data_IF_723789404135
#
_entry.id   IF_723789404135
#
_cell.length_a   1.000
_cell.length_b   1.000
_cell.length_c   1.000
_cell.angle_alpha   90.00
_cell.angle_beta   90.00
_cell.angle_gamma   90.00
#
_symmetry.space_group_name_H-M   'P 1'
#
loop_
_entity.id
_entity.type
_entity.pdbx_description
1 polymer ?
#
# COMPACT_ATOMS: atom_id res chain seq x y z
N UNK A 1 -29.99 -21.83 -2.12
CA UNK A 1 -29.04 -21.25 -3.38
C UNK A 1 -27.67 -21.44 -2.32
N UNK A 2 -26.57 -22.59 -2.82
CA UNK A 2 -25.40 -22.79 -2.40
C UNK A 2 -24.59 -21.91 -2.78
N UNK A 3 -24.45 -20.78 -2.67
CA UNK A 3 -23.21 -20.00 -2.37
C UNK A 3 -22.23 -20.33 -2.96
N UNK A 4 -21.28 -20.23 -3.58
CA UNK A 4 -19.68 -20.49 -3.94
C UNK A 4 -19.12 -19.76 -2.84
N UNK A 5 -18.29 -20.41 -2.37
CA UNK A 5 -17.70 -20.51 -1.13
C UNK A 5 -15.78 -20.21 -2.08
N UNK A 6 -16.09 -18.91 -1.63
CA UNK A 6 -14.04 -18.61 -2.38
C UNK A 6 -13.31 -18.96 -2.27
N UNK A 7 -12.22 -19.59 -3.09
CA UNK A 7 -10.94 -20.70 -1.95
C UNK A 7 -9.90 -19.64 -1.72
N UNK A 8 -9.37 -20.33 -0.61
CA UNK A 8 -8.24 -19.26 0.25
C UNK A 8 -7.11 -18.64 -0.75
N UNK A 9 -7.22 -19.45 -2.17
CA UNK A 9 -6.24 -18.59 -3.00
C UNK A 9 -7.11 -18.97 -4.21
N UNK A 10 -8.03 -18.38 -4.54
CA UNK A 10 -8.99 -18.09 -6.05
C UNK A 10 -8.23 -18.13 -7.02
N UNK A 11 -8.51 -18.32 -8.41
CA UNK A 11 -7.69 -18.46 -9.48
C UNK A 11 -8.80 -17.24 -9.79
N UNK A 12 -8.17 -17.32 -10.95
CA UNK A 12 -8.94 -16.16 -12.00
C UNK A 12 -10.38 -17.03 -12.59
N UNK A 13 -10.63 -18.18 -12.54
CA UNK A 13 -11.66 -18.76 -13.16
C UNK A 13 -12.51 -18.57 -11.78
N UNK A 14 -12.21 -19.32 -10.53
CA UNK A 14 -12.74 -18.81 -9.20
C UNK A 14 -13.34 -17.62 -8.81
N UNK A 15 -12.64 -16.74 -9.02
CA UNK A 15 -13.02 -15.04 -8.89
C UNK A 15 -13.69 -14.77 -9.96
N UNK A 16 -13.58 -14.68 -11.03
CA UNK A 16 -14.57 -14.39 -11.77
C UNK A 16 -16.11 -15.05 -11.71
N UNK A 17 -15.89 -16.37 -11.76
CA UNK A 17 -17.45 -17.11 -11.49
C UNK A 17 -18.08 -16.99 -9.90
N UNK A 18 -17.45 -16.37 -9.16
CA UNK A 18 -17.39 -16.09 -7.68
C UNK A 18 -18.41 -14.60 -7.99
N UNK A 19 -17.35 -13.66 -8.29
CA UNK A 19 -18.03 -12.57 -8.61
C UNK A 19 -19.29 -12.00 -9.52
N UNK A 20 -19.16 -13.26 -10.82
CA UNK A 20 -20.74 -13.10 -11.71
C UNK A 20 -21.66 -13.87 -10.78
N UNK A 21 -21.80 -14.75 -9.58
CA UNK A 21 -22.82 -14.82 -8.85
C UNK A 21 -23.07 -14.12 -8.29
N UNK A 22 -22.40 -13.48 -7.10
CA UNK A 22 -22.23 -12.24 -6.68
C UNK A 22 -22.87 -10.51 -7.07
N UNK A 23 -22.38 -10.68 -8.25
CA UNK A 23 -23.39 -9.18 -8.88
C UNK A 23 -24.43 -9.55 -10.01
N UNK A 24 -24.48 -10.63 -10.78
CA UNK A 24 -25.63 -10.84 -11.27
C UNK A 24 -25.05 -10.89 -12.90
N UNK A 25 -24.11 -10.40 -13.27
CA UNK A 25 -23.32 -9.86 -14.21
C UNK A 25 -22.21 -10.85 -14.81
N UNK A 26 -22.18 -11.25 -16.15
CA UNK A 26 -20.18 -11.84 -16.04
C UNK A 26 -19.11 -11.35 -16.38
N UNK A 27 -17.96 -12.03 -15.48
CA UNK A 27 -16.93 -11.25 -15.15
C UNK A 27 -16.04 -11.98 -15.94
N UNK A 28 -15.24 -11.38 -16.59
CA UNK A 28 -13.62 -11.68 -17.12
C UNK A 28 -12.46 -11.21 -16.36
N UNK A 29 -11.19 -12.07 -16.71
CA UNK A 29 -9.91 -10.96 -15.97
C UNK A 29 -9.51 -9.61 -16.64
N UNK A 30 -10.03 -9.66 -17.81
CA UNK A 30 -9.55 -8.12 -18.43
C UNK A 30 -10.54 -7.18 -16.76
N UNK A 31 -12.07 -7.63 -16.88
CA UNK A 31 -12.92 -6.46 -16.16
C UNK A 31 -12.83 -6.60 -14.50
N UNK A 32 -12.18 -7.68 -14.28
CA UNK A 32 -11.43 -7.79 -12.68
C UNK A 32 -10.22 -7.33 -12.74
N UNK A 33 -9.13 -6.70 -13.83
CA UNK A 33 -7.88 -5.83 -13.48
C UNK A 33 -8.28 -4.48 -13.91
N UNK A 34 -9.10 -4.19 -14.93
CA UNK A 34 -10.13 -2.78 -14.55
C UNK A 34 -10.34 -2.59 -13.89
N UNK A 35 -11.22 -3.43 -13.03
CA UNK A 35 -12.08 -2.66 -11.51
C UNK A 35 -10.98 -3.03 -10.49
N UNK A 36 -9.87 -3.09 -10.58
CA UNK A 36 -8.79 -2.84 -9.24
C UNK A 36 -8.73 -4.38 -8.56
N UNK A 37 -9.01 -5.54 -9.11
CA UNK A 37 -8.46 -6.73 -8.92
C UNK A 37 -7.03 -6.38 -8.53
N UNK A 38 -6.09 -7.50 -7.52
CA UNK A 38 -5.66 -7.48 -7.08
C UNK A 38 -4.75 -8.88 -7.31
N UNK A 39 -4.31 -8.99 -8.32
CA UNK A 39 -3.50 -10.52 -8.70
C UNK A 39 -1.91 -10.45 -7.59
N UNK A 40 -2.07 -11.93 -7.68
CA UNK A 40 -0.66 -12.27 -7.16
C UNK A 40 -0.14 -13.61 -7.70
N UNK A 41 1.31 -14.27 -7.70
CA UNK A 41 1.26 -15.22 -8.05
C UNK A 41 2.35 -15.50 -6.80
N UNK A 42 1.96 -17.28 -7.24
CA UNK A 42 2.70 -17.78 -5.68
C UNK A 42 4.01 -18.45 -5.86
N UNK A 43 4.89 -17.67 -5.75
CA UNK A 43 6.19 -18.43 -5.99
C UNK A 43 7.07 -19.00 -5.04
N UNK A 44 7.61 -20.02 -4.63
CA UNK A 44 8.15 -20.58 -4.55
C UNK A 44 10.07 -20.58 -4.61
N UNK A 45 11.03 -20.78 -3.94
CA UNK A 45 12.43 -20.19 -3.59
C UNK A 45 12.85 -20.98 -4.93
N UNK A 46 13.54 -20.36 -5.87
CA UNK A 46 14.59 -20.52 -6.83
C UNK A 46 15.92 -19.96 -7.25
N UNK A 47 16.64 -20.75 -7.02
CA UNK A 47 18.57 -20.34 -7.30
C UNK A 47 18.44 -18.90 -8.20
N UNK A 48 17.55 -19.06 -9.47
CA UNK A 48 17.63 -17.98 -10.37
C UNK A 48 16.71 -16.60 -9.88
N UNK A 49 15.61 -16.90 -9.23
CA UNK A 49 15.23 -15.86 -8.53
C UNK A 49 15.26 -15.32 -7.06
N UNK A 50 16.61 -16.27 -6.80
CA UNK A 50 16.98 -15.97 -4.69
C UNK A 50 16.64 -14.47 -4.47
N UNK A 51 17.01 -13.46 -5.13
CA UNK A 51 16.81 -11.79 -4.98
C UNK A 51 15.81 -11.79 -4.84
N UNK A 52 14.45 -12.56 -5.10
CA UNK A 52 13.44 -12.31 -4.51
C UNK A 52 12.75 -13.18 -2.91
N UNK A 53 13.37 -13.27 -2.31
CA UNK A 53 13.55 -14.10 -1.38
C UNK A 53 14.38 -13.35 -0.17
N UNK A 54 13.90 -13.46 0.95
CA UNK A 54 14.61 -12.60 2.36
C UNK A 54 14.67 -14.09 2.54
N UNK A 55 16.22 -13.62 3.80
CA UNK A 55 16.19 -14.75 4.32
C UNK A 55 15.10 -15.74 5.51
N UNK A 56 14.95 -16.86 4.90
CA UNK A 56 14.72 -18.25 5.64
C UNK A 56 13.10 -18.00 4.77
N UNK A 57 12.53 -17.47 3.89
CA UNK A 57 11.76 -16.88 2.83
C UNK A 57 11.77 -18.43 2.01
N UNK A 58 10.64 -19.64 2.13
CA UNK A 58 11.17 -20.14 1.07
C UNK A 58 9.80 -20.16 -0.38
N UNK A 59 8.81 -19.21 0.18
CA UNK A 59 7.22 -19.36 -1.38
C UNK A 59 7.13 -17.75 -0.06
N UNK A 60 6.30 -17.21 -1.23
CA UNK A 60 6.03 -15.97 -1.09
C UNK A 60 4.49 -15.49 -2.06
N UNK A 61 3.35 -14.61 -1.87
CA UNK A 61 2.62 -13.61 -2.95
C UNK A 61 3.53 -12.88 -3.59
N UNK A 62 3.68 -13.05 -4.88
CA UNK A 62 4.51 -11.78 -5.75
C UNK A 62 3.22 -11.13 -6.24
N UNK A 63 2.91 -10.04 -6.30
CA UNK A 63 1.87 -8.91 -6.44
C UNK A 63 2.61 -8.72 -7.89
N UNK A 64 1.30 -8.80 -9.09
CA UNK A 64 1.21 -8.04 -10.17
C UNK A 64 0.81 -7.06 -10.13
N UNK A 65 2.10 -6.07 -10.17
CA UNK A 65 1.81 -4.63 -9.57
C UNK A 65 1.82 -3.53 -10.68
N UNK A 66 2.39 -3.63 -12.02
CA UNK A 66 3.15 -3.10 -12.80
C UNK A 66 2.19 -3.16 -14.03
N UNK A 67 1.96 -2.13 -14.92
CA UNK A 67 0.96 -1.94 -15.37
C UNK A 67 0.77 -2.81 -16.58
N UNK A 68 2.18 -2.76 -17.32
CA UNK A 68 2.10 -3.55 -18.43
C UNK A 68 1.80 -5.21 -18.40
N UNK A 69 2.37 -5.34 -17.28
CA UNK A 69 2.06 -7.08 -17.15
C UNK A 69 0.35 -7.09 -16.46
N UNK A 70 -0.21 -6.36 -15.71
CA UNK A 70 -1.80 -6.52 -16.08
C UNK A 70 -2.45 -6.38 -17.30
N UNK A 71 -1.93 -5.24 -18.36
CA UNK A 71 -2.18 -4.86 -19.73
C UNK A 71 -1.69 -6.90 -20.51
N UNK A 72 -0.62 -7.18 -20.05
CA UNK A 72 -0.47 -8.41 -20.65
C UNK A 72 -1.56 -9.41 -20.39
N UNK A 73 -1.82 -9.76 -19.30
CA UNK A 73 -2.99 -10.66 -18.76
C UNK A 73 -4.64 -10.01 -19.22
N UNK A 74 -4.63 -8.38 -19.38
CA UNK A 74 -5.94 -8.50 -19.71
C UNK A 74 -6.36 -8.57 -21.50
N UNK A 75 -4.94 -8.86 -22.10
CA UNK A 75 -4.97 -8.99 -23.25
C UNK A 75 -5.85 -10.46 -23.72
N UNK A 76 -5.98 -11.50 -22.81
CA UNK A 76 -6.29 -12.95 -22.82
C UNK A 76 -5.29 -13.73 -22.80
N UNK A 77 -3.55 -13.06 -22.58
CA UNK A 77 -2.35 -14.25 -22.32
C UNK A 77 -2.85 -15.55 -21.60
N UNK A 78 -2.03 -16.43 -21.63
CA UNK A 78 -2.08 -17.94 -21.00
C UNK A 78 -1.07 -17.85 -20.21
N UNK A 79 -0.38 -16.64 -19.91
CA UNK A 79 0.51 -16.65 -18.71
C UNK A 79 0.89 -15.23 -18.29
N UNK A 80 0.95 -15.78 -17.02
CA UNK A 80 1.40 -14.35 -16.44
C UNK A 80 2.78 -13.93 -16.50
N UNK A 81 3.23 -12.90 -17.05
CA UNK A 81 4.41 -12.29 -17.47
C UNK A 81 5.26 -11.19 -16.31
N UNK A 82 5.99 -11.68 -15.48
CA UNK A 82 6.22 -10.39 -14.24
C UNK A 82 7.52 -10.21 -15.13
N UNK A 83 7.63 -8.70 -15.46
CA UNK A 83 8.72 -7.77 -14.82
C UNK A 83 9.10 -7.14 -14.09
N UNK A 84 8.22 -6.74 -13.23
CA UNK A 84 8.36 -6.29 -12.41
C UNK A 84 7.13 -6.61 -10.77
N UNK A 85 8.29 -6.76 -10.13
CA UNK A 85 7.49 -7.48 -8.43
C UNK A 85 7.50 -6.49 -7.40
N UNK A 86 7.25 -7.26 -6.27
CA UNK A 86 7.63 -7.39 -4.77
C UNK A 86 8.70 -8.55 -4.87
N UNK A 87 9.48 -8.20 -3.81
CA UNK A 87 9.80 -9.38 -3.16
C UNK A 87 9.28 -10.02 -2.26
N UNK A 88 9.68 -10.95 -1.38
CA UNK A 88 9.26 -10.92 0.38
C UNK A 88 9.23 -9.84 1.32
N UNK A 89 10.08 -9.17 0.83
CA UNK A 89 9.75 -8.18 1.67
C UNK A 89 9.45 -6.74 1.69
N UNK A 90 8.77 -6.89 0.50
CA UNK A 90 7.97 -5.87 -0.26
C UNK A 90 8.47 -4.58 -0.72
N UNK A 91 10.11 -5.03 -1.12
CA UNK A 91 10.68 -3.67 -2.11
C UNK A 91 10.63 -4.06 -3.18
N UNK A 92 9.98 -3.40 -4.03
CA UNK A 92 9.87 -2.75 -5.76
C UNK A 92 11.07 -3.68 -6.02
N UNK A 93 11.21 -4.11 -7.10
CA UNK A 93 12.35 -4.78 -7.93
C UNK A 93 12.02 -5.22 -9.19
N UNK A 94 12.56 -4.65 -10.22
CA UNK A 94 12.63 -5.18 -11.60
C UNK A 94 13.51 -6.32 -11.97
N UNK A 95 12.88 -7.19 -12.62
CA UNK A 95 13.33 -8.85 -12.65
C UNK A 95 14.03 -8.94 -13.85
N UNK A 96 15.28 -8.98 -13.92
CA UNK A 96 16.36 -9.37 -15.21
C UNK A 96 15.58 -9.99 -16.56
N UNK A 97 15.71 -9.52 -17.45
CA UNK A 97 15.03 -9.89 -18.78
C UNK A 97 15.39 -11.40 -19.23
N UNK A 98 14.02 -11.96 -19.58
CA UNK A 98 13.13 -11.82 -20.01
C UNK A 98 11.73 -11.41 -18.77
N UNK A 99 12.02 -11.46 -17.79
CA UNK A 99 11.20 -11.52 -16.57
C UNK A 99 10.32 -13.04 -16.40
N UNK A 100 9.82 -13.02 -15.14
CA UNK A 100 9.48 -14.52 -14.62
C UNK A 100 8.12 -14.86 -15.12
N UNK A 101 8.01 -15.88 -16.06
CA UNK A 101 6.84 -16.68 -16.71
C UNK A 101 6.25 -17.10 -16.24
N UNK A 102 4.99 -17.16 -15.21
CA UNK A 102 4.00 -18.22 -14.93
C UNK A 102 2.78 -18.62 -15.67
N UNK A 103 2.44 -19.97 -15.57
CA UNK A 103 1.24 -20.10 -16.03
C UNK A 103 -0.03 -19.67 -15.66
N UNK A 104 -1.03 -18.93 -16.22
CA UNK A 104 -2.08 -18.40 -15.76
C UNK A 104 -2.77 -18.65 -14.45
N UNK A 105 -2.91 -20.30 -14.56
CA UNK A 105 -3.60 -20.75 -13.21
C UNK A 105 -2.67 -20.75 -12.26
N UNK A 106 -1.18 -20.07 -12.04
CA UNK A 106 -0.65 -19.65 -10.81
C UNK A 106 -1.14 -18.19 -10.50
N UNK A 107 -1.88 -17.69 -11.22
CA UNK A 107 -2.39 -16.21 -10.88
C UNK A 107 -3.74 -16.21 -9.86
N UNK A 108 -3.17 -15.86 -8.77
CA UNK A 108 -4.24 -15.92 -7.89
C UNK A 108 -4.41 -14.88 -7.17
N UNK A 109 -6.06 -15.01 -6.84
CA UNK A 109 -6.41 -13.14 -5.90
C UNK A 109 -6.43 -13.68 -4.43
N UNK A 110 -6.67 -13.13 -3.75
CA UNK A 110 -6.91 -12.87 -2.06
C UNK A 110 -8.64 -12.93 -1.75
N UNK A 111 -9.12 -13.96 -0.95
CA UNK A 111 -10.48 -13.63 -0.68
C UNK A 111 -10.98 -12.24 -0.24
N UNK A 112 -9.70 -11.68 0.46
CA UNK A 112 -10.16 -10.26 1.36
C UNK A 112 -10.09 -9.69 0.36
N UNK A 113 -9.13 -8.91 -0.37
CA UNK A 113 -9.78 -8.42 -1.36
C UNK A 113 -10.43 -8.41 -2.33
N UNK A 114 -10.67 -9.52 -2.85
CA UNK A 114 -12.03 -9.79 -3.69
C UNK A 114 -13.45 -9.29 -3.09
N UNK A 115 -13.47 -9.31 -1.86
CA UNK A 115 -14.60 -9.24 -0.95
C UNK A 115 -14.63 -7.24 -0.62
N UNK A 116 -13.24 -7.25 -0.79
CA UNK A 116 -13.21 -5.75 -0.74
C UNK A 116 -14.03 -4.63 -2.44
N UNK A 117 -13.38 -5.96 -3.18
CA UNK A 117 -14.09 -5.10 -4.50
C UNK A 117 -15.39 -5.35 -4.69
N UNK A 118 -16.00 -6.38 -4.59
CA UNK A 118 -17.39 -6.45 -4.54
C UNK A 118 -17.91 -5.29 -3.35
N UNK A 119 -17.84 -5.20 -2.18
CA UNK A 119 -18.08 -4.13 -1.27
C UNK A 119 -18.08 -3.17 -1.67
N UNK A 120 -17.20 -2.49 -2.72
CA UNK A 120 -17.03 -1.28 -3.51
C UNK A 120 -17.96 -0.97 -4.62
N UNK A 121 -17.87 -2.52 -5.06
CA UNK A 121 -18.90 -2.36 -6.47
C UNK A 121 -20.30 -2.49 -5.90
N UNK A 122 -20.91 -3.22 -4.80
CA UNK A 122 -22.50 -3.21 -4.37
C UNK A 122 -22.91 -1.64 -3.36
N UNK A 123 -21.96 -1.27 -2.87
CA UNK A 123 -21.69 0.26 -2.16
C UNK A 123 -20.89 0.73 -3.15
N UNK A 124 -21.30 0.91 -4.58
CA UNK A 124 -20.68 1.89 -5.72
C UNK A 124 -20.01 3.21 -4.42
N UNK A 125 -19.25 3.70 -4.19
CA UNK A 125 -18.62 5.05 -3.77
C UNK A 125 -19.68 5.59 -4.74
N UNK A 126 -20.07 7.02 -4.28
CA UNK A 126 -20.69 7.33 -5.68
C UNK A 126 -19.84 8.36 -6.23
N UNK A 127 -20.33 8.40 -7.47
CA UNK A 127 -19.53 9.57 -8.45
C UNK A 127 -18.36 10.22 -7.55
N UNK A 128 -16.82 10.04 -8.03
CA UNK A 128 -16.07 11.36 -7.70
C UNK A 128 -17.38 12.75 -7.44
N UNK A 129 -17.96 13.19 -7.80
CA UNK A 129 -18.87 13.78 -7.74
C UNK A 129 -20.21 14.35 -6.38
N UNK A 130 -20.45 12.33 -6.21
CA UNK A 130 -21.10 12.18 -4.51
C UNK A 130 -20.48 11.61 -3.38
N UNK A 131 -19.21 11.12 -3.84
CA UNK A 131 -18.20 10.47 -2.78
C UNK A 131 -18.00 11.21 -1.66
N UNK A 132 -18.06 12.85 -1.99
CA UNK A 132 -17.68 13.70 -0.97
C UNK A 132 -18.69 13.70 0.43
N UNK A 133 -20.29 12.73 0.58
CA UNK A 133 -20.78 12.76 1.22
C UNK A 133 -20.81 11.77 2.30
N UNK A 134 -19.83 10.26 2.00
CA UNK A 134 -19.65 9.18 3.32
C UNK A 134 -18.09 8.71 3.00
N UNK A 135 -17.41 8.89 4.02
CA UNK A 135 -16.17 8.27 4.15
C UNK A 135 -15.88 7.06 4.28
N UNK A 136 -14.33 6.37 4.04
CA UNK A 136 -14.12 5.10 4.39
C UNK A 136 -13.22 5.07 5.95
N UNK A 137 -13.29 3.63 6.40
CA UNK A 137 -12.32 3.12 7.44
C UNK A 137 -11.27 2.64 7.54
N UNK A 138 -10.40 2.88 8.37
CA UNK A 138 -9.04 3.21 9.06
C UNK A 138 -8.71 1.78 10.10
N UNK A 139 -7.37 1.32 10.08
CA UNK A 139 -6.55 0.45 10.15
C UNK A 139 -5.72 1.08 11.79
N UNK A 140 -5.63 0.19 12.97
CA UNK A 140 -5.77 1.09 14.14
C UNK A 140 -4.42 1.18 14.89
N UNK A 141 -3.85 2.23 14.41
CA UNK A 141 -3.64 3.54 15.09
C UNK A 141 -3.84 4.62 14.33
N UNK A 142 -4.29 4.13 13.43
CA UNK A 142 -4.55 5.61 12.64
C UNK A 142 -4.97 6.61 12.03
N UNK A 143 -5.28 7.54 13.42
CA UNK A 143 -5.92 8.70 13.29
C UNK A 143 -5.96 9.42 14.28
N UNK A 144 -4.13 9.01 14.77
CA UNK A 144 -3.99 10.35 15.57
C UNK A 144 -2.71 10.83 15.12
N UNK A 145 -2.54 11.56 14.28
CA UNK A 145 -1.38 12.77 13.51
C UNK A 145 -0.98 14.10 14.26
N UNK A 146 0.36 14.34 13.96
CA UNK A 146 -0.01 16.06 14.56
C UNK A 146 -0.07 16.85 13.55
N UNK A 147 -0.88 18.08 14.07
CA UNK A 147 -1.38 18.93 13.23
C UNK A 147 0.04 20.20 12.54
N UNK A 148 -0.04 20.38 11.37
CA UNK A 148 1.38 21.42 10.92
C UNK A 148 1.57 21.88 11.68
N UNK A 149 1.32 22.66 12.52
CA UNK A 149 2.07 23.32 13.93
C UNK A 149 2.55 23.07 14.96
N UNK A 150 2.13 21.72 15.03
CA UNK A 150 2.63 21.15 15.93
C UNK A 150 3.45 19.93 15.07
N UNK A 151 4.09 19.89 14.01
CA UNK A 151 4.85 19.07 13.01
C UNK A 151 6.21 20.04 12.89
N UNK A 152 5.68 21.44 12.73
CA UNK A 152 6.85 22.79 12.60
C UNK A 152 7.54 22.55 13.81
N UNK A 153 6.51 23.14 15.10
CA UNK A 153 7.46 22.75 16.47
C UNK A 153 8.16 21.43 16.75
N UNK A 154 7.58 20.40 16.80
CA UNK A 154 8.43 19.17 16.69
C UNK A 154 9.33 18.86 16.10
N UNK A 155 9.94 19.26 14.70
CA UNK A 155 10.64 19.35 13.77
C UNK A 155 11.20 20.30 13.73
N UNK A 156 11.02 21.30 14.32
CA UNK A 156 11.91 22.84 14.53
C UNK A 156 13.25 22.73 14.55
N UNK A 157 14.59 23.67 13.44
CA UNK A 157 16.01 23.32 13.21
C UNK A 157 16.13 21.71 12.73
N UNK A 158 15.34 20.94 12.39
CA UNK A 158 15.65 19.27 11.98
C UNK A 158 16.10 19.96 10.58
N UNK A 159 17.51 19.75 10.05
CA UNK A 159 17.58 19.99 8.79
C UNK A 159 17.67 21.06 8.06
N UNK A 160 18.23 21.39 7.36
CA UNK A 160 17.95 22.70 6.19
C UNK A 160 16.69 22.70 5.45
N UNK A 161 15.58 22.02 5.45
CA UNK A 161 14.74 22.08 4.59
C UNK A 161 13.55 22.86 5.33
N UNK A 162 12.68 23.53 3.85
CA UNK A 162 11.32 24.35 4.71
C UNK A 162 10.39 23.16 4.26
N UNK A 163 10.22 22.94 6.13
CA UNK A 163 9.48 21.82 6.28
C UNK A 163 8.09 22.50 6.01
N UNK A 164 7.66 24.01 6.51
CA UNK A 164 6.23 24.75 6.42
C UNK A 164 5.99 24.55 4.92
N UNK A 165 6.59 24.81 4.00
CA UNK A 165 6.64 24.94 1.83
C UNK A 165 6.17 23.31 1.98
N UNK A 166 6.97 22.64 2.70
CA UNK A 166 7.06 20.93 2.53
C UNK A 166 5.62 20.34 2.85
N UNK A 167 5.25 20.55 4.11
CA UNK A 167 3.60 20.19 4.57
C UNK A 167 2.41 21.11 3.71
N UNK A 168 2.42 22.47 3.36
CA UNK A 168 2.05 22.95 2.62
C UNK A 168 1.72 22.34 1.05
N UNK A 169 2.98 22.10 0.55
CA UNK A 169 2.80 21.58 -0.94
C UNK A 169 1.84 19.92 -0.65
N UNK A 170 1.95 19.32 -0.21
CA UNK A 170 1.39 18.05 0.57
C UNK A 170 1.45 16.92 -0.62
N UNK A 171 2.86 17.00 -1.04
CA UNK A 171 3.04 15.80 -2.29
C UNK A 171 4.59 15.24 -1.56
N UNK A 172 4.70 14.19 -1.94
CA UNK A 172 6.13 13.17 -1.96
C UNK A 172 5.40 12.61 -0.20
N UNK A 173 6.96 12.57 0.71
CA UNK A 173 6.44 12.43 2.31
C UNK A 173 5.59 13.46 2.75
N UNK A 174 5.55 14.34 2.02
CA UNK A 174 3.85 15.50 3.18
C UNK A 174 2.94 15.05 2.96
N UNK A 175 3.04 14.24 1.37
CA UNK A 175 0.80 14.06 1.25
C UNK A 175 0.50 12.65 1.49
N UNK A 176 -0.34 12.61 0.88
CA UNK A 176 -0.89 11.16 1.42
C UNK A 176 -0.52 9.55 1.07
N UNK A 177 0.80 9.75 0.04
CA UNK A 177 1.35 8.42 -0.10
C UNK A 177 2.75 8.52 0.73
N UNK A 178 2.67 9.25 1.69
CA UNK A 178 3.82 9.68 2.90
C UNK A 178 3.18 9.94 3.93
N UNK A 179 3.78 10.62 4.54
CA UNK A 179 3.11 11.13 5.89
C UNK A 179 1.67 11.70 6.66
N UNK A 180 1.09 11.93 5.04
CA UNK A 180 -0.01 12.74 5.53
C UNK A 180 -1.18 12.21 5.50
N UNK A 181 -1.79 12.52 6.91
CA UNK A 181 -3.11 11.36 7.15
C UNK A 181 -4.45 12.31 7.37
N UNK A 182 -5.64 11.50 6.90
CA UNK A 182 -6.86 12.56 7.44
C UNK A 182 -7.47 12.93 8.76
N UNK A 183 -7.55 13.86 9.35
CA UNK A 183 -8.16 13.94 10.71
C UNK A 183 -10.04 13.71 10.40
N UNK A 184 -10.62 12.55 10.92
CA UNK A 184 -11.72 12.53 10.60
C UNK A 184 -12.58 13.32 12.00
N UNK A 185 -12.77 14.39 11.01
CA UNK A 185 -13.95 15.17 12.23
C UNK A 185 -15.28 15.14 11.32
N UNK A 186 -16.56 14.43 11.81
CA UNK A 186 -18.07 14.40 11.43
C UNK A 186 -18.27 16.13 11.96
N UNK A 187 -18.06 16.54 10.53
CA UNK A 187 -18.57 18.28 10.43
C UNK A 187 -17.36 19.20 10.30
N UNK A 188 -17.14 19.61 9.27
CA UNK A 188 -16.24 20.73 9.52
C UNK A 188 -14.54 21.01 8.95
N UNK A 189 -14.15 21.92 8.22
CA UNK A 189 -12.91 21.67 7.02
C UNK A 189 -12.11 20.18 7.67
N UNK A 190 -11.24 20.06 6.35
CA UNK A 190 -10.52 18.81 5.75
C UNK A 190 -9.20 19.46 6.65
N UNK A 191 -8.87 18.87 7.89
CA UNK A 191 -7.52 19.06 8.56
C UNK A 191 -6.88 18.12 7.72
N UNK A 192 -5.77 18.37 7.56
CA UNK A 192 -4.69 17.33 7.51
C UNK A 192 -3.37 17.17 8.70
N UNK A 193 -3.19 15.95 9.31
CA UNK A 193 -2.29 15.91 10.07
C UNK A 193 -1.48 15.00 9.57
N UNK A 194 -0.17 14.46 10.27
CA UNK A 194 0.77 13.91 9.57
C UNK A 194 1.36 13.36 10.85
N UNK A 195 2.27 11.67 10.63
CA UNK A 195 2.29 10.87 11.13
C UNK A 195 3.79 11.01 11.29
N UNK A 196 4.24 11.58 12.49
CA UNK A 196 5.59 12.13 12.89
C UNK A 196 6.68 11.32 12.44
N UNK A 197 6.54 9.93 12.81
CA UNK A 197 7.47 8.59 12.45
C UNK A 197 7.60 8.42 10.97
N UNK A 198 6.29 8.10 10.30
CA UNK A 198 6.78 8.09 8.87
C UNK A 198 7.05 9.52 8.24
N UNK A 199 7.29 10.59 8.89
CA UNK A 199 7.53 11.88 8.29
C UNK A 199 9.20 12.08 8.51
N UNK A 200 9.51 11.74 10.15
CA UNK A 200 11.31 11.45 10.11
C UNK A 200 11.86 10.70 9.58
N UNK A 201 11.34 9.59 8.83
CA UNK A 201 11.45 8.50 7.78
C UNK A 201 12.10 9.20 6.94
N UNK A 202 10.82 10.05 6.08
CA UNK A 202 11.34 10.53 5.04
C UNK A 202 11.63 11.50 4.85
N UNK A 203 11.96 12.45 5.44
CA UNK A 203 13.01 13.50 5.59
C UNK A 203 14.59 12.53 5.92
N UNK A 204 14.79 11.59 6.58
CA UNK A 204 16.10 11.25 6.42
C UNK A 204 16.34 10.83 4.94
N UNK A 205 15.54 9.64 4.40
CA UNK A 205 15.73 9.15 2.84
C UNK A 205 15.54 9.89 2.24
N UNK A 206 14.46 11.00 1.43
CA UNK A 206 14.22 11.78 0.61
C UNK A 206 15.22 13.35 0.91
N UNK A 207 15.32 14.07 2.01
CA UNK A 207 16.03 14.89 2.21
C UNK A 207 17.34 14.99 3.12
N UNK A 208 17.74 13.75 3.38
CA UNK A 208 19.12 13.52 3.80
C UNK A 208 19.37 14.15 5.12
N UNK A 209 18.61 14.57 5.77
CA UNK A 209 18.46 14.64 7.45
C UNK A 209 19.05 13.68 8.19
N UNK A 210 19.99 14.37 9.03
CA UNK A 210 20.45 13.15 9.74
C UNK A 210 20.31 12.61 10.62
N UNK A 211 19.97 11.00 11.21
CA UNK A 211 19.02 10.39 11.73
C UNK A 211 19.46 10.79 13.42
N UNK A 212 20.94 11.51 13.63
CA UNK A 212 21.26 12.07 14.83
C UNK A 212 20.28 13.06 15.33
N UNK A 213 19.95 14.04 14.42
CA UNK A 213 19.10 15.42 14.37
C UNK A 213 17.28 14.63 15.09
N UNK A 214 16.90 13.12 14.08
CA UNK A 214 15.71 12.71 14.24
C UNK A 214 15.59 12.06 15.79
N UNK A 215 16.57 11.14 15.60
CA UNK A 215 17.15 10.54 17.38
C UNK A 215 16.73 11.75 18.57
N UNK A 216 16.97 13.17 18.24
CA UNK A 216 17.11 14.13 19.38
C UNK A 216 16.10 14.60 19.20
N UNK A 217 15.24 15.02 18.07
CA UNK A 217 13.93 15.54 18.05
C UNK A 217 12.78 14.41 19.14
N UNK A 218 12.87 13.11 18.71
CA UNK A 218 12.06 12.13 19.35
C UNK A 218 12.30 11.91 21.16
N UNK A 219 14.01 12.04 21.29
CA UNK A 219 14.44 12.41 22.73
C UNK A 219 13.87 13.42 23.64
N UNK A 220 13.75 14.78 22.59
CA UNK A 220 13.88 16.13 23.46
C UNK A 220 12.24 16.59 23.38
N UNK A 221 11.49 16.59 22.53
CA UNK A 221 10.08 17.32 22.00
C UNK A 221 8.97 16.43 22.89
N UNK A 222 7.99 17.56 23.45
CA UNK A 222 7.35 16.69 24.07
C UNK A 222 6.20 16.17 23.28
N UNK A 223 6.03 17.04 22.41
CA UNK A 223 4.93 16.62 21.07
C UNK A 223 5.62 14.79 20.32
N UNK A 224 6.33 14.94 20.59
CA UNK A 224 6.51 13.59 20.59
C UNK A 224 7.09 12.36 21.31
N UNK A 225 6.22 12.54 22.38
CA UNK A 225 6.43 11.57 23.28
C UNK A 225 5.63 10.19 23.48
N UNK A 226 4.33 10.63 23.02
CA UNK A 226 3.01 9.53 22.98
C UNK A 226 3.78 8.59 21.28
N UNK A 227 4.88 9.14 20.31
CA UNK A 227 5.64 8.47 19.29
C UNK A 227 6.53 7.78 19.75
N UNK A 228 7.09 7.87 20.79
CA UNK A 228 8.21 7.17 21.15
C UNK A 228 8.55 6.16 21.10
N UNK A 229 7.39 4.92 21.71
CA UNK A 229 7.33 3.66 21.22
C UNK A 229 7.76 3.11 19.59
N UNK A 230 6.72 3.84 18.84
CA UNK A 230 6.65 3.78 17.52
C UNK A 230 7.77 3.86 17.09
N UNK A 231 8.59 5.43 17.38
CA UNK A 231 9.83 5.77 16.61
C UNK A 231 11.06 4.52 17.02
N UNK A 232 10.97 4.39 18.57
CA UNK A 232 11.99 3.01 18.96
C UNK A 232 11.85 1.71 18.32
N UNK A 233 10.60 1.21 18.06
CA UNK A 233 10.07 0.17 17.53
C UNK A 233 10.94 0.16 15.93
N UNK A 234 10.47 1.46 15.30
CA UNK A 234 11.28 1.53 13.66
C UNK A 234 12.50 1.74 13.43
N UNK A 235 13.00 2.60 14.10
CA UNK A 235 14.81 2.12 14.55
C UNK A 235 15.24 0.99 14.96
N UNK A 236 14.71 0.01 15.69
CA UNK A 236 15.13 -1.45 15.90
C UNK A 236 14.68 -2.16 14.77
N UNK A 237 13.86 -2.00 13.55
CA UNK A 237 14.17 -2.46 12.29
C UNK A 237 14.49 -2.45 11.67
N UNK A 238 15.04 -0.88 11.83
CA UNK A 238 15.80 -0.27 10.22
C UNK A 238 17.71 -0.72 10.99
N UNK A 239 17.62 -1.36 12.36
CA UNK A 239 19.02 -1.56 12.93
C UNK A 239 19.97 -0.12 13.06
N UNK A 240 19.17 0.42 13.54
CA UNK A 240 19.60 2.44 13.59
C UNK A 240 19.97 2.10 15.43
#
# INVERSE_FOLDING_TARGET
MTSLSLPYRATAIDACAWLAEQTGTPWTLARLLEQGGLPYVWLDYSEEWAELFHDGVTRYAAPVVFIGDKEHLASGADDVWLRFTRDSGNIAIELKAPGLRVPVDGLHFQERDLLRLLKELQHPQPDPAEAEKAAPVVLPSALKGLGREQILIAFAGVGKIDLDKGLASGVGIFGDDGARVRKNSRGGKNSHLWHPVTLAFGLHDVHRVPMAHLKKAFATQPLLREWKADWLESLRLLGE
#
